data_IF_396714583458
#
_entry.id   IF_396714583458
#
_cell.length_a   1.000
_cell.length_b   1.000
_cell.length_c   1.000
_cell.angle_alpha   90.00
_cell.angle_beta   90.00
_cell.angle_gamma   90.00
#
_symmetry.space_group_name_H-M   'P 1'
#
loop_
_entity.id
_entity.type
_entity.pdbx_description
1 polymer ?
#
# COMPACT_ATOMS: atom_id res chain seq x y z
N UNK A 1 -16.05 -6.11 5.20
CA UNK A 1 -15.83 -4.97 3.81
C UNK A 1 -15.08 -5.68 2.21
N UNK A 2 -15.31 -5.62 1.26
CA UNK A 2 -14.81 -6.14 0.20
C UNK A 2 -13.50 -6.25 0.24
N UNK A 3 -12.67 -7.01 0.20
CA UNK A 3 -11.32 -7.20 0.06
C UNK A 3 -10.77 -7.00 -1.45
N UNK A 4 -9.86 -6.47 -1.08
CA UNK A 4 -8.68 -6.10 -2.41
C UNK A 4 -8.15 -7.52 -2.72
N UNK A 5 -8.66 -7.68 -4.03
CA UNK A 5 -8.02 -8.61 -5.31
C UNK A 5 -6.42 -8.73 -5.63
N UNK A 6 -5.46 -9.57 -5.86
CA UNK A 6 -4.17 -9.24 -6.85
C UNK A 6 -4.49 -8.79 -7.97
N UNK A 7 -5.40 -9.36 -8.53
CA UNK A 7 -5.76 -8.27 -9.58
C UNK A 7 -6.11 -6.76 -10.11
N UNK A 8 -6.83 -6.43 -8.62
CA UNK A 8 -6.88 -4.97 -8.66
C UNK A 8 -5.45 -4.33 -8.37
N UNK A 9 -5.14 -4.66 -7.71
CA UNK A 9 -3.47 -4.07 -7.18
C UNK A 9 -2.55 -4.26 -8.57
N UNK A 10 -2.69 -5.45 -9.47
CA UNK A 10 -2.28 -5.81 -10.61
C UNK A 10 -2.37 -4.46 -11.61
N UNK A 11 -3.97 -4.27 -12.13
CA UNK A 11 -4.38 -2.95 -12.69
C UNK A 11 -4.21 -1.96 -12.20
N UNK A 12 -4.30 -1.37 -11.15
CA UNK A 12 -3.84 -0.27 -10.44
C UNK A 12 -2.42 0.09 -10.84
N UNK A 13 -1.22 -0.82 -11.10
CA UNK A 13 0.52 -0.71 -11.19
C UNK A 13 0.95 -0.57 -9.59
N UNK A 14 -0.07 -0.82 -8.67
CA UNK A 14 0.40 -0.92 -7.40
C UNK A 14 1.94 -1.62 -7.36
N UNK A 15 2.16 -2.66 -7.98
CA UNK A 15 3.40 -3.56 -8.21
C UNK A 15 4.65 -2.52 -8.24
N UNK A 16 4.44 -1.54 -8.93
CA UNK A 16 5.91 -1.03 -9.45
C UNK A 16 6.67 -0.12 -8.29
N UNK A 17 7.73 -0.70 -7.89
CA UNK A 17 8.77 0.20 -6.60
C UNK A 17 9.42 0.90 -7.18
N UNK A 18 10.44 1.66 -6.35
CA UNK A 18 11.59 2.23 -7.23
C UNK A 18 12.54 1.61 -7.73
N UNK A 19 13.38 2.79 -8.58
CA UNK A 19 14.77 2.04 -9.10
C UNK A 19 15.73 1.45 -8.07
N UNK A 20 16.42 -0.15 -8.89
CA UNK A 20 17.40 -0.67 -7.68
C UNK A 20 18.63 -0.32 -6.87
N UNK A 21 19.00 1.28 -7.57
CA UNK A 21 19.78 2.17 -7.11
C UNK A 21 19.41 2.99 -5.68
N UNK A 22 17.89 2.83 -5.73
CA UNK A 22 17.24 3.78 -4.77
C UNK A 22 16.74 2.89 -3.95
N UNK A 23 16.71 1.48 -3.35
CA UNK A 23 15.77 1.07 -2.01
C UNK A 23 16.46 1.01 -0.72
N UNK A 24 16.06 0.41 0.42
CA UNK A 24 15.94 0.08 1.62
C UNK A 24 16.26 -1.37 1.33
N UNK A 25 17.54 -1.89 1.96
CA UNK A 25 17.41 -3.50 2.22
C UNK A 25 16.70 -4.06 2.77
N UNK A 26 15.85 -3.60 3.92
CA UNK A 26 14.48 -3.88 5.08
C UNK A 26 13.73 -4.47 3.87
N UNK A 27 13.72 -3.76 2.81
CA UNK A 27 11.97 -4.13 1.73
C UNK A 27 12.54 -5.48 1.28
N UNK A 28 13.73 -6.28 1.28
CA UNK A 28 14.16 -7.40 0.73
C UNK A 28 13.13 -8.52 0.84
N UNK A 29 12.06 -8.75 1.90
CA UNK A 29 11.34 -9.70 2.17
C UNK A 29 10.26 -9.53 1.14
N UNK A 30 9.64 -8.51 0.79
CA UNK A 30 8.60 -7.50 -0.15
C UNK A 30 8.90 -7.42 -0.90
N UNK A 31 10.16 -7.31 -1.81
CA UNK A 31 10.39 -7.71 -3.31
C UNK A 31 10.26 -8.57 -3.85
N UNK A 32 9.19 -9.10 -4.66
CA UNK A 32 9.11 -10.28 -5.47
C UNK A 32 10.14 -10.47 -6.58
N UNK A 33 10.77 -9.49 -7.55
CA UNK A 33 11.74 -9.52 -8.66
C UNK A 33 12.12 -8.21 -8.87
N UNK A 34 13.37 -8.24 -9.36
CA UNK A 34 13.73 -6.62 -10.46
C UNK A 34 13.44 -6.68 -11.88
N UNK A 35 12.92 -5.78 -12.58
CA UNK A 35 12.41 -5.92 -14.04
C UNK A 35 13.09 -4.36 -14.56
N UNK A 36 14.14 -4.63 -15.36
CA UNK A 36 14.41 -3.22 -16.22
C UNK A 36 14.75 -2.20 -15.26
N UNK A 37 15.44 -2.45 -14.15
CA UNK A 37 16.04 -1.71 -13.11
C UNK A 37 15.19 -1.01 -12.20
N UNK A 38 14.07 -1.63 -12.10
CA UNK A 38 12.35 -1.51 -11.21
C UNK A 38 12.57 -2.69 -10.08
N UNK A 39 12.36 -2.20 -9.05
CA UNK A 39 12.12 -3.05 -7.72
C UNK A 39 9.85 -3.60 -8.54
N UNK A 40 9.61 -5.09 -8.30
CA UNK A 40 8.69 -5.38 -8.32
C UNK A 40 8.23 -5.89 -6.93
N UNK A 41 7.40 -5.75 -6.51
CA UNK A 41 6.28 -5.90 -5.21
C UNK A 41 5.62 -7.08 -5.03
N UNK A 42 6.07 -7.73 -4.42
CA UNK A 42 5.03 -9.04 -3.99
C UNK A 42 3.53 -8.54 -4.00
N UNK A 43 2.27 -8.43 -4.75
CA UNK A 43 1.18 -8.19 -4.67
C UNK A 43 -0.16 -9.91 -3.68
N UNK A 44 0.72 -10.73 -3.24
CA UNK A 44 0.71 -11.60 -2.52
C UNK A 44 0.77 -11.16 -1.48
N UNK A 45 1.77 -11.46 -0.86
CA UNK A 45 2.06 -10.36 0.45
C UNK A 45 1.65 -9.22 0.81
N UNK A 46 1.29 -8.20 -0.13
CA UNK A 46 0.86 -7.10 -0.05
C UNK A 46 -0.69 -7.41 0.21
N UNK A 47 -1.53 -8.35 -0.09
CA UNK A 47 -2.75 -8.64 0.00
C UNK A 47 -3.21 -9.28 1.26
N UNK A 48 -2.22 -9.82 1.91
CA UNK A 48 -2.36 -10.28 3.27
C UNK A 48 -2.24 -9.33 4.29
N UNK A 49 -0.98 -8.75 4.11
CA UNK A 49 -0.47 -7.45 4.57
C UNK A 49 -1.98 -6.32 5.14
N UNK A 50 -2.33 -6.04 3.67
CA UNK A 50 -3.84 -4.92 3.64
C UNK A 50 -4.93 -5.71 4.51
N UNK A 51 -4.91 -6.84 4.02
CA UNK A 51 -6.09 -7.48 5.10
C UNK A 51 -5.71 -7.32 6.78
N UNK A 52 -4.83 -7.53 7.26
CA UNK A 52 -4.36 -7.42 9.01
C UNK A 52 -4.68 -6.19 8.78
N UNK A 53 -4.45 -5.20 7.86
CA UNK A 53 -4.02 -4.00 8.45
C UNK A 53 -5.71 -2.82 8.27
N UNK A 54 -6.65 -3.76 7.38
CA UNK A 54 -7.98 -3.14 7.33
C UNK A 54 -8.33 -3.76 8.86
N UNK A 55 -8.83 -4.97 9.07
CA UNK A 55 -8.81 -5.54 10.05
C UNK A 55 -8.57 -4.69 11.40
N UNK A 56 -7.51 -4.60 11.68
CA UNK A 56 -7.27 -3.51 12.93
C UNK A 56 -7.07 -1.92 12.75
N UNK A 57 -7.44 -1.50 11.27
CA UNK A 57 -8.22 -0.01 11.02
C UNK A 57 -9.63 -0.42 11.61
N UNK A 58 -10.28 -1.31 11.21
CA UNK A 58 -11.83 -1.77 11.83
C UNK A 58 -12.24 -1.66 13.45
N UNK A 59 -10.69 -2.22 14.06
CA UNK A 59 -10.84 -2.16 15.08
C UNK A 59 -10.98 -1.03 15.68
N UNK A 60 -10.32 -0.10 15.75
CA UNK A 60 -9.51 1.12 15.94
C UNK A 60 -10.66 2.18 15.51
N UNK A 61 -11.69 2.12 14.47
CA UNK A 61 -12.40 2.70 14.59
C UNK A 61 -13.93 2.06 14.70
N UNK A 62 -14.08 1.33 15.36
CA UNK A 62 -15.54 0.74 16.06
C UNK A 62 -14.97 0.99 17.88
N UNK A 63 -13.91 1.45 18.31
CA UNK A 63 -13.75 2.29 20.28
C UNK A 63 -13.39 3.65 19.41
N UNK A 64 -13.99 4.18 18.49
CA UNK A 64 -13.82 5.30 18.21
C UNK A 64 -12.90 6.62 18.42
N UNK A 65 -11.77 5.60 18.11
CA UNK A 65 -10.53 6.23 17.93
C UNK A 65 -9.99 7.32 16.57
N UNK A 66 -9.03 8.33 16.89
CA UNK A 66 -9.00 9.13 15.90
C UNK A 66 -8.04 8.51 15.22
N UNK A 67 -8.51 8.80 14.00
CA UNK A 67 -7.44 8.50 12.54
C UNK A 67 -6.55 9.57 11.65
N UNK A 68 -5.77 9.16 11.84
CA UNK A 68 -5.30 10.97 11.04
C UNK A 68 -5.21 10.56 9.67
N UNK A 69 -5.60 11.39 8.59
CA UNK A 69 -4.65 11.13 7.34
C UNK A 69 -3.70 12.18 6.98
N UNK A 70 -2.60 11.42 6.27
CA UNK A 70 -1.47 12.20 5.86
C UNK A 70 -0.77 12.07 4.62
N UNK A 71 -0.76 13.49 3.99
CA UNK A 71 -0.59 13.30 2.01
C UNK A 71 -0.24 14.52 1.72
N UNK A 72 1.62 14.43 2.04
CA UNK A 72 1.99 16.18 1.35
C UNK A 72 2.46 15.62 -0.32
N UNK A 73 2.57 14.54 -1.02
CA UNK A 73 2.76 14.52 -2.14
C UNK A 73 1.91 14.87 -2.90
N UNK A 74 2.13 15.60 -4.29
CA UNK A 74 1.36 16.18 -5.33
C UNK A 74 0.09 15.13 -5.23
N UNK A 75 0.38 13.63 -5.96
CA UNK A 75 -0.69 12.92 -6.41
C UNK A 75 -1.45 12.59 -5.40
N UNK A 76 -1.16 12.50 -3.94
CA UNK A 76 -1.74 12.26 -2.88
C UNK A 76 -2.83 13.45 -2.12
N UNK A 77 -2.00 14.35 -1.99
CA UNK A 77 -2.58 15.50 -1.20
C UNK A 77 -4.19 15.52 -1.86
N UNK A 78 -4.64 15.46 -2.65
CA UNK A 78 -6.13 16.10 -2.68
C UNK A 78 -6.78 14.57 -2.41
N UNK A 79 -6.20 13.59 -2.98
CA UNK A 79 -7.44 12.36 -2.33
C UNK A 79 -6.88 11.89 -1.30
N UNK A 80 -6.14 12.36 -0.32
CA UNK A 80 -6.17 12.53 1.05
C UNK A 80 -7.27 13.33 2.03
N UNK A 81 -7.09 14.29 1.18
CA UNK A 81 -8.27 15.50 2.05
C UNK A 81 -9.81 15.33 1.45
N UNK A 82 -10.54 14.57 0.04
CA UNK A 82 -11.84 13.66 -0.30
C UNK A 82 -11.68 12.66 0.67
N UNK A 83 -10.60 11.50 1.31
CA UNK A 83 -11.32 10.63 1.58
C UNK A 83 -10.90 10.52 3.41
N UNK A 84 -10.88 12.02 3.69
CA UNK A 84 -10.84 12.44 5.30
C UNK A 84 -11.69 13.26 5.29
N UNK A 85 -12.68 13.54 4.86
CA UNK A 85 -14.43 14.11 4.53
C UNK A 85 -14.72 13.02 4.72
#
# INVERSE_FOLDING_TARGET
MPRVTVEALLSSGAHFGHLTRRWDPKMKPYIFMERNGIHIIDLRQTQQLLDEACDAMASLASEGRKVLYVGTKKQARDIMRVQAE
#
